data_IF_812387871235
#
_entry.id   IF_812387871235
#
_cell.length_a   1.000
_cell.length_b   1.000
_cell.length_c   1.000
_cell.angle_alpha   90.00
_cell.angle_beta   90.00
_cell.angle_gamma   90.00
#
_symmetry.space_group_name_H-M   'P 1'
#
loop_
_entity.id
_entity.type
_entity.pdbx_description
1 polymer ?
#
# COMPACT_ATOMS: atom_id res chain seq x y z
N UNK A 1 10.15 -11.08 -21.73
CA UNK A 1 8.93 -10.79 -21.33
C UNK A 1 8.19 -8.93 -21.17
N UNK A 2 7.53 -8.56 -22.23
CA UNK A 2 7.04 -7.15 -22.47
C UNK A 2 7.24 -6.38 -21.28
N UNK A 3 7.39 -4.73 -21.19
CA UNK A 3 7.03 -3.98 -20.62
C UNK A 3 5.59 -3.60 -20.34
N UNK A 4 5.18 -3.96 -19.04
CA UNK A 4 3.74 -3.05 -18.71
C UNK A 4 4.09 -1.56 -18.25
N UNK A 5 2.60 -0.92 -18.86
CA UNK A 5 2.64 0.37 -18.53
C UNK A 5 0.97 0.53 -17.93
N UNK A 6 0.40 1.25 -16.62
CA UNK A 6 -0.52 1.24 -16.17
C UNK A 6 -0.56 2.46 -15.98
N UNK A 7 -1.16 3.35 -16.55
CA UNK A 7 -1.96 4.87 -16.27
C UNK A 7 -3.22 4.81 -15.89
N UNK A 8 -3.31 5.22 -14.33
CA UNK A 8 -4.47 5.52 -13.93
C UNK A 8 -4.94 6.80 -13.37
N UNK A 9 -5.35 7.93 -14.19
CA UNK A 9 -5.11 9.22 -14.04
C UNK A 9 -6.69 9.76 -14.01
N UNK A 10 -7.38 10.31 -12.94
CA UNK A 10 -8.29 10.88 -12.87
C UNK A 10 -8.94 9.71 -12.77
N UNK A 11 -9.07 8.99 -12.04
CA UNK A 11 -9.70 7.92 -11.97
C UNK A 11 -10.81 7.78 -10.22
N UNK A 12 -12.17 7.37 -10.25
CA UNK A 12 -12.62 7.71 -9.10
C UNK A 12 -13.39 6.06 -9.15
N UNK A 13 -13.30 5.33 -8.09
CA UNK A 13 -13.35 3.95 -7.75
C UNK A 13 -14.53 4.27 -6.23
N UNK A 14 -15.26 3.45 -6.13
CA UNK A 14 -16.35 3.46 -5.08
C UNK A 14 -16.87 2.39 -5.22
N UNK A 15 -16.02 1.92 -3.49
CA UNK A 15 -16.64 0.10 -3.15
C UNK A 15 -15.45 -0.62 -4.02
N UNK A 16 -15.15 0.00 -4.70
CA UNK A 16 -13.87 -1.08 -5.82
C UNK A 16 -12.49 -1.32 -5.03
N UNK A 17 -11.95 -2.42 -5.30
CA UNK A 17 -10.46 -2.53 -5.02
C UNK A 17 -9.61 -2.77 -6.37
N UNK A 18 -8.52 -2.54 -6.22
CA UNK A 18 -7.54 -2.57 -7.54
C UNK A 18 -6.61 -3.12 -6.46
N UNK A 19 -6.39 -4.52 -7.49
CA UNK A 19 -5.15 -5.59 -7.13
C UNK A 19 -4.10 -5.57 -8.07
N UNK A 20 -2.39 -5.78 -7.28
CA UNK A 20 -1.68 -5.86 -8.24
C UNK A 20 -0.77 -6.81 -7.56
N UNK A 21 -0.86 -7.52 -8.28
CA UNK A 21 -0.71 -9.02 -7.89
C UNK A 21 0.87 -9.45 -9.07
N UNK A 22 2.22 -9.90 -7.99
CA UNK A 22 3.44 -10.68 -8.82
C UNK A 22 4.34 -9.71 -9.07
N UNK A 23 5.30 -10.66 -9.66
CA UNK A 23 6.46 -9.91 -10.52
C UNK A 23 6.22 -8.97 -11.64
N UNK A 24 6.38 -7.43 -11.16
CA UNK A 24 6.19 -6.34 -12.79
C UNK A 24 7.20 -6.55 -13.29
N UNK A 25 7.23 -6.66 -14.70
CA UNK A 25 8.55 -6.99 -16.06
C UNK A 25 9.49 -5.94 -15.43
N UNK A 26 10.62 -6.06 -16.18
CA UNK A 26 11.99 -4.85 -15.84
C UNK A 26 11.39 -3.95 -16.97
N UNK A 27 11.58 -2.48 -16.71
CA UNK A 27 10.98 -1.41 -16.90
C UNK A 27 9.24 -1.07 -17.13
N UNK A 28 9.01 -1.33 -16.28
CA UNK A 28 7.04 -1.30 -15.90
C UNK A 28 7.49 -0.39 -15.50
N UNK A 29 6.21 0.74 -15.68
CA UNK A 29 5.68 1.34 -14.86
C UNK A 29 4.27 1.06 -14.39
N UNK A 30 3.82 1.46 -13.46
CA UNK A 30 2.28 2.17 -12.99
C UNK A 30 2.62 3.20 -12.44
N UNK A 31 1.31 3.98 -12.64
CA UNK A 31 0.74 5.41 -12.53
C UNK A 31 -0.38 4.88 -11.66
N UNK A 32 -0.69 6.44 -10.71
CA UNK A 32 -2.13 6.59 -10.33
C UNK A 32 -1.79 7.94 -9.72
N UNK A 33 -2.55 8.52 -10.18
CA UNK A 33 -2.52 10.11 -10.40
C UNK A 33 -3.84 10.32 -10.62
N UNK A 34 -4.15 11.81 -9.13
CA UNK A 34 -5.55 12.26 -9.39
C UNK A 34 -6.31 11.76 -9.14
N UNK A 35 -6.53 10.74 -8.10
CA UNK A 35 -7.47 9.68 -8.20
C UNK A 35 -8.45 9.72 -6.89
N UNK A 36 -9.05 9.25 -6.98
CA UNK A 36 -9.89 9.01 -5.72
C UNK A 36 -10.52 7.27 -5.34
N UNK A 37 -9.50 6.58 -5.03
CA UNK A 37 -10.40 4.92 -4.54
C UNK A 37 -11.26 4.91 -3.27
N UNK A 38 -11.84 4.71 -3.11
CA UNK A 38 -13.09 4.34 -1.65
C UNK A 38 -13.53 2.94 -1.87
N UNK A 39 -13.59 2.35 -0.52
CA UNK A 39 -13.66 1.37 -0.57
C UNK A 39 -14.39 0.55 0.71
N UNK A 40 -15.14 -0.37 1.26
CA UNK A 40 -15.38 -0.41 2.41
C UNK A 40 -15.97 -2.01 2.58
N UNK A 41 -15.73 -2.39 4.25
CA UNK A 41 -15.65 -3.88 4.42
C UNK A 41 -16.66 -4.59 3.96
N UNK A 42 -18.17 -3.53 3.78
CA UNK A 42 -19.64 -4.21 3.19
C UNK A 42 -19.22 -4.83 1.65
N UNK A 43 -18.93 -3.41 0.74
CA UNK A 43 -18.83 -3.26 -0.53
C UNK A 43 -17.86 -4.32 -1.25
N UNK A 44 -16.63 -4.87 -0.37
CA UNK A 44 -16.19 -5.35 -0.37
C UNK A 44 -16.13 -7.00 -1.23
N UNK A 45 -15.48 -7.34 -2.48
CA UNK A 45 -15.08 -8.84 -2.55
C UNK A 45 -14.48 -9.63 -2.20
N UNK A 46 -13.46 -8.88 -2.21
CA UNK A 46 -11.68 -8.85 -2.09
C UNK A 46 -11.74 -10.07 -0.33
N UNK A 47 -10.93 -11.15 -0.77
CA UNK A 47 -11.10 -12.36 0.29
C UNK A 47 -9.21 -11.96 0.44
N UNK A 48 -8.55 -12.12 1.69
CA UNK A 48 -7.39 -12.42 1.71
C UNK A 48 -6.94 -13.90 1.75
N UNK A 49 -5.97 -13.97 1.19
CA UNK A 49 -5.44 -15.57 1.22
C UNK A 49 -4.58 -16.10 2.19
N UNK A 50 -3.94 -14.66 2.86
CA UNK A 50 -2.88 -14.95 3.61
C UNK A 50 -2.99 -16.18 4.69
N UNK A 51 -2.35 -17.44 4.77
CA UNK A 51 -2.85 -18.16 5.76
C UNK A 51 -2.69 -17.88 6.87
N UNK A 52 -3.52 -18.69 8.26
CA UNK A 52 -4.34 -18.07 9.25
C UNK A 52 -4.82 -16.50 9.23
N UNK A 53 -5.34 -16.20 8.38
CA UNK A 53 -6.31 -14.64 8.29
C UNK A 53 -7.01 -15.23 6.95
N UNK A 54 -7.20 -16.17 6.85
CA UNK A 54 -9.01 -16.57 5.58
C UNK A 54 -9.89 -16.26 6.16
N UNK A 55 -10.30 -15.53 7.64
CA UNK A 55 -11.53 -15.02 7.73
C UNK A 55 -11.42 -13.58 8.00
N UNK A 56 -10.47 -12.93 7.86
CA UNK A 56 -10.08 -11.35 7.81
C UNK A 56 -11.12 -10.60 6.91
N UNK A 57 -12.27 -9.88 7.28
CA UNK A 57 -13.12 -8.90 6.60
C UNK A 57 -12.26 -7.85 6.52
N UNK A 58 -11.75 -7.43 5.40
CA UNK A 58 -11.14 -5.81 4.74
C UNK A 58 -12.07 -5.70 3.66
N UNK A 59 -12.11 -4.27 3.54
CA UNK A 59 -12.46 -3.73 2.21
C UNK A 59 -11.32 -2.75 1.64
N UNK A 60 -10.04 -3.03 1.31
CA UNK A 60 -9.19 -2.51 0.99
C UNK A 60 -9.36 -1.55 -0.69
N UNK A 61 -8.74 -0.68 -0.50
CA UNK A 61 -9.01 0.03 -1.70
C UNK A 61 -7.84 -0.11 -2.96
N UNK A 62 -7.22 -0.53 -2.57
CA UNK A 62 -5.57 -1.24 -3.55
C UNK A 62 -5.29 -2.47 -2.11
N UNK A 63 -5.06 -3.72 -2.96
CA UNK A 63 -4.03 -4.75 -2.49
C UNK A 63 -2.74 -4.96 -3.31
N UNK A 64 -1.51 -4.89 -2.53
CA UNK A 64 -0.31 -5.55 -3.38
C UNK A 64 0.06 -6.73 -2.70
N UNK A 65 -0.47 -7.50 -3.82
CA UNK A 65 -0.15 -9.01 -3.24
C UNK A 65 0.91 -9.64 -4.33
N UNK A 66 1.91 -10.08 -3.71
CA UNK A 66 3.70 -10.79 -3.52
C UNK A 66 3.90 -9.56 -4.76
N UNK A 67 4.07 -8.25 -4.86
CA UNK A 67 4.23 -7.29 -5.86
C UNK A 67 5.84 -7.33 -5.69
N UNK A 68 6.25 -7.47 -6.65
CA UNK A 68 8.15 -7.37 -6.90
C UNK A 68 8.20 -6.11 -8.03
N UNK A 69 8.91 -5.09 -7.90
CA UNK A 69 9.65 -4.41 -8.98
C UNK A 69 10.69 -5.09 -8.66
N UNK A 70 11.30 -4.60 -10.14
CA UNK A 70 12.59 -5.19 -10.54
C UNK A 70 12.63 -4.16 -11.88
N UNK A 71 13.87 -3.63 -11.54
CA UNK A 71 13.95 -2.41 -12.18
C UNK A 71 12.48 -1.36 -12.86
N UNK A 72 11.71 -1.33 -12.09
CA UNK A 72 10.56 -1.06 -12.15
C UNK A 72 9.93 -0.04 -11.16
N UNK A 73 8.91 0.75 -12.02
CA UNK A 73 8.48 2.15 -11.02
C UNK A 73 6.89 2.12 -10.84
N UNK A 74 6.62 2.25 -9.47
CA UNK A 74 5.20 2.45 -8.88
C UNK A 74 4.99 3.89 -8.34
N UNK A 75 4.47 4.53 -8.91
CA UNK A 75 4.11 5.86 -8.67
C UNK A 75 2.65 6.46 -8.30
N UNK A 76 2.33 6.62 -7.27
CA UNK A 76 1.10 7.31 -6.95
C UNK A 76 1.10 8.73 -6.46
N UNK A 77 0.58 9.41 -6.90
CA UNK A 77 0.59 11.24 -6.79
C UNK A 77 -1.28 11.97 -6.71
N UNK A 78 -0.79 12.81 -5.61
CA UNK A 78 -2.18 13.67 -5.80
C UNK A 78 -3.35 12.83 -5.69
N UNK A 79 -3.52 11.91 -4.88
CA UNK A 79 -4.56 10.90 -4.89
C UNK A 79 -4.99 10.13 -3.63
N UNK A 80 -6.50 10.09 -2.82
CA UNK A 80 -6.96 9.88 -1.95
C UNK A 80 -7.62 8.34 -2.04
N UNK A 81 -6.94 7.75 -0.96
CA UNK A 81 -7.50 6.47 -0.77
C UNK A 81 -8.06 6.75 0.88
N UNK A 82 -9.55 5.65 0.68
CA UNK A 82 -10.32 5.90 1.63
C UNK A 82 -10.84 4.32 1.91
N UNK A 83 -10.92 3.90 3.13
CA UNK A 83 -11.11 2.40 3.41
C UNK A 83 -12.13 2.84 5.01
N UNK A 84 -13.28 2.28 4.52
CA UNK A 84 -14.84 2.47 5.30
C UNK A 84 -14.79 1.31 6.39
N UNK A 85 -15.28 1.26 7.58
CA UNK A 85 -15.65 0.07 8.32
C UNK A 85 -14.78 -0.54 9.14
N UNK A 86 -14.71 -1.15 10.63
CA UNK A 86 -14.19 -1.39 11.85
C UNK A 86 -13.04 -1.55 11.53
N UNK A 87 -12.80 -2.95 10.56
CA UNK A 87 -11.72 -3.59 10.13
C UNK A 87 -10.87 -3.22 8.92
N UNK A 88 -10.97 -2.19 8.40
CA UNK A 88 -10.40 -1.76 6.93
C UNK A 88 -9.46 -1.16 6.84
N UNK A 89 -8.71 -1.35 5.97
CA UNK A 89 -6.93 -1.87 5.80
C UNK A 89 -6.98 -0.28 4.44
N UNK A 90 -6.68 0.50 4.24
CA UNK A 90 -6.67 1.06 3.14
C UNK A 90 -5.92 0.48 1.82
N UNK A 91 -4.56 0.51 2.18
CA UNK A 91 -4.01 -0.42 1.36
C UNK A 91 -3.36 -1.89 2.34
N UNK A 92 -3.41 -2.86 1.59
CA UNK A 92 -3.56 -4.44 2.57
C UNK A 92 -2.24 -5.36 1.41
N UNK A 93 -1.24 -5.53 1.65
CA UNK A 93 0.17 -5.72 1.70
C UNK A 93 -0.64 -7.38 1.67
N UNK A 94 0.18 -8.68 0.75
CA UNK A 94 -0.34 -9.78 1.02
C UNK A 94 1.24 -10.09 0.28
N UNK A 95 1.63 -11.45 0.95
CA UNK A 95 2.84 -12.38 0.22
C UNK A 95 3.60 -11.53 0.20
N UNK A 96 3.83 -10.35 0.72
CA UNK A 96 5.19 -9.35 0.96
C UNK A 96 5.36 -8.55 -0.17
N UNK A 97 6.05 -7.14 -0.46
CA UNK A 97 6.33 -6.39 -0.83
C UNK A 97 7.67 -6.04 -0.90
N UNK A 98 8.15 -6.00 -2.61
CA UNK A 98 9.66 -6.25 -2.85
C UNK A 98 9.80 -4.72 -3.94
N UNK A 99 10.94 -3.80 -3.47
CA UNK A 99 11.43 -3.26 -4.86
C UNK A 99 12.95 -3.68 -4.99
N UNK A 100 13.08 -3.80 -5.89
CA UNK A 100 14.80 -4.32 -6.09
C UNK A 100 15.65 -3.86 -7.53
N UNK A 101 16.82 -4.25 -7.99
CA UNK A 101 17.58 -3.87 -8.91
C UNK A 101 17.05 -2.71 -9.34
N UNK A 102 16.78 -1.59 -8.62
CA UNK A 102 16.87 0.20 -8.99
C UNK A 102 15.66 0.26 -8.94
N UNK A 103 14.41 -0.33 -8.30
CA UNK A 103 13.07 -0.01 -8.28
C UNK A 103 12.82 1.29 -7.44
N UNK A 104 11.51 1.81 -7.84
CA UNK A 104 11.10 2.78 -7.14
C UNK A 104 9.33 3.08 -6.58
N UNK A 105 9.09 2.82 -5.48
CA UNK A 105 7.95 2.75 -5.00
C UNK A 105 7.70 4.66 -4.77
N UNK A 106 7.17 5.30 -4.80
CA UNK A 106 6.38 6.90 -4.77
C UNK A 106 5.52 6.93 -4.93
N UNK A 107 5.29 7.37 -3.22
CA UNK A 107 3.99 8.06 -2.80
C UNK A 107 4.30 9.91 -2.77
N UNK A 108 3.04 10.51 -3.41
CA UNK A 108 3.42 12.27 -2.92
C UNK A 108 2.37 12.48 -2.91
N UNK A 109 2.09 13.94 -2.10
CA UNK A 109 0.57 14.62 -2.06
C UNK A 109 -0.34 13.81 -2.33
N UNK A 110 -0.60 12.58 -1.38
CA UNK A 110 -1.97 11.52 -1.11
C UNK A 110 -2.39 11.88 0.34
N UNK A 111 -3.59 11.37 -0.05
CA UNK A 111 -4.17 11.38 0.98
C UNK A 111 -4.71 9.99 1.84
N UNK A 112 -4.23 9.18 2.65
CA UNK A 112 -4.52 7.87 2.79
C UNK A 112 -5.47 7.81 4.74
N UNK A 113 -6.64 7.39 4.28
CA UNK A 113 -7.39 7.23 5.62
C UNK A 113 -8.14 5.96 5.56
N UNK A 114 -7.98 5.48 6.96
CA UNK A 114 -9.15 4.04 7.27
C UNK A 114 -9.41 4.22 8.65
N UNK A 115 -10.46 3.31 8.89
CA UNK A 115 -10.74 3.62 10.43
C UNK A 115 -9.67 2.64 11.11
N UNK A 116 -9.56 1.21 10.35
CA UNK A 116 -8.47 0.43 11.57
C UNK A 116 -6.67 0.57 10.96
N UNK A 117 -6.85 0.38 9.64
CA UNK A 117 -5.14 0.09 8.87
C UNK A 117 -5.34 0.90 8.02
N UNK A 118 -4.05 2.01 7.84
CA UNK A 118 -3.76 2.67 6.63
C UNK A 118 -2.96 1.79 5.72
N UNK A 119 -2.16 1.18 5.98
CA UNK A 119 -1.56 -0.08 5.14
C UNK A 119 -1.12 -0.89 6.05
N UNK A 120 -1.57 -2.24 5.31
CA UNK A 120 -1.26 -3.71 6.62
C UNK A 120 -0.91 -4.51 5.81
N UNK A 121 -0.03 -4.97 6.08
CA UNK A 121 0.71 -6.12 5.18
C UNK A 121 0.42 -7.40 6.43
N UNK A 122 -0.34 -8.66 5.95
CA UNK A 122 -0.67 -9.74 6.29
C UNK A 122 0.41 -10.72 6.38
N UNK A 123 1.02 -10.54 7.87
CA UNK A 123 2.11 -11.66 7.60
C UNK A 123 3.36 -11.50 7.16
N UNK A 124 3.39 -10.37 6.17
CA UNK A 124 4.13 -9.88 5.28
C UNK A 124 5.49 -8.61 5.04
N UNK A 125 6.29 -8.88 4.54
CA UNK A 125 7.73 -7.78 4.91
C UNK A 125 7.59 -7.12 3.80
N UNK A 126 8.13 -6.12 3.99
CA UNK A 126 8.53 -5.00 2.80
C UNK A 126 10.22 -5.07 2.74
N UNK A 127 10.43 -5.61 1.79
CA UNK A 127 11.88 -5.17 1.26
C UNK A 127 12.58 -4.23 -0.10
N UNK A 128 13.75 -3.31 0.24
CA UNK A 128 13.80 -2.52 -0.18
C UNK A 128 15.31 -2.93 -0.75
N UNK A 129 15.83 -3.43 -1.88
CA UNK A 129 17.17 -3.71 -2.58
C UNK A 129 17.64 -3.25 -3.38
N UNK A 130 19.02 -3.32 -3.82
CA UNK A 130 19.43 -3.25 -4.76
C UNK A 130 19.50 -1.42 -5.63
N UNK A 131 19.68 -0.82 -4.54
CA UNK A 131 19.57 0.40 -4.73
C UNK A 131 18.19 0.84 -4.96
N UNK A 132 17.32 0.11 -4.48
CA UNK A 132 16.20 1.02 -4.90
C UNK A 132 15.26 1.88 -3.60
N UNK A 133 14.29 2.49 -4.33
CA UNK A 133 13.97 3.59 -3.52
C UNK A 133 12.34 3.36 -2.98
N UNK A 134 11.92 3.14 -1.59
CA UNK A 134 10.70 3.79 -1.57
C UNK A 134 10.38 4.43 -0.56
N UNK A 135 9.55 5.77 -0.81
CA UNK A 135 9.27 7.12 -0.46
C UNK A 135 8.16 7.37 -0.52
N UNK A 136 7.58 8.15 0.23
CA UNK A 136 6.49 8.51 0.81
C UNK A 136 6.79 10.27 1.45
N UNK A 137 6.22 11.42 0.67
CA UNK A 137 6.47 12.49 0.86
C UNK A 137 4.91 13.02 0.82
N UNK A 138 5.14 14.65 1.47
CA UNK A 138 3.87 15.42 0.90
C UNK A 138 2.55 14.95 1.42
N UNK A 139 2.48 13.64 2.57
CA UNK A 139 1.59 12.57 2.21
C UNK A 139 0.68 13.08 3.50
N UNK A 140 -0.45 12.37 3.71
CA UNK A 140 -1.11 12.33 4.94
C UNK A 140 -2.13 11.32 4.76
N UNK A 141 -1.44 10.56 6.37
CA UNK A 141 -2.05 9.35 6.17
C UNK A 141 -2.87 8.97 7.59
N UNK A 142 -3.92 8.85 8.00
CA UNK A 142 -4.98 8.63 9.29
C UNK A 142 -5.35 7.59 9.21
N UNK A 143 -5.34 7.31 10.49
CA UNK A 143 -6.30 5.84 10.99
C UNK A 143 -6.94 6.49 12.13
N UNK A 144 -8.51 5.88 12.23
CA UNK A 144 -9.34 6.23 13.55
C UNK A 144 -9.50 5.29 14.48
N UNK A 145 -8.48 4.38 14.55
CA UNK A 145 -8.76 3.69 15.63
C UNK A 145 -8.54 3.52 16.82
N UNK A 146 -8.76 3.18 18.08
CA UNK A 146 -8.82 3.54 19.44
C UNK A 146 -8.19 1.97 19.76
N UNK A 147 -8.50 1.04 18.87
CA UNK A 147 -7.84 -0.39 19.74
C UNK A 147 -6.20 -0.54 19.30
N UNK A 148 -6.07 -1.36 20.15
CA UNK A 148 -4.21 -1.36 20.64
C UNK A 148 -3.30 -2.16 20.03
N UNK A 149 -4.31 -2.90 18.48
CA UNK A 149 -3.64 -3.46 18.17
C UNK A 149 -3.68 -3.09 16.39
N UNK A 150 -4.58 -2.04 16.27
CA UNK A 150 -4.80 -1.25 14.49
C UNK A 150 -3.88 0.20 14.87
N UNK A 151 -2.68 0.10 13.88
CA UNK A 151 -1.92 1.20 13.90
C UNK A 151 -1.79 1.42 12.13
N UNK A 152 -1.66 2.42 11.74
CA UNK A 152 -1.28 3.13 10.73
C UNK A 152 -0.54 1.72 9.48
N UNK A 153 0.28 1.55 9.62
CA UNK A 153 1.83 0.69 8.69
C UNK A 153 2.07 -0.59 9.42
N UNK A 154 1.75 -1.57 9.04
CA UNK A 154 2.31 -2.67 9.96
C UNK A 154 2.62 -3.81 9.13
N UNK A 155 4.28 -4.65 9.15
CA UNK A 155 5.09 -5.04 8.55
C UNK A 155 5.37 -6.03 9.44
N UNK A 156 5.41 -7.25 9.42
CA UNK A 156 6.11 -8.58 10.06
C UNK A 156 7.16 -7.96 9.88
N UNK A 157 8.11 -8.00 8.83
CA UNK A 157 9.48 -7.34 8.89
C UNK A 157 9.78 -6.14 8.19
N UNK A 158 11.07 -5.48 7.83
CA UNK A 158 10.80 -4.57 7.37
C UNK A 158 12.83 -4.66 7.18
N UNK A 159 13.15 -4.99 5.63
CA UNK A 159 14.40 -4.75 5.67
C UNK A 159 15.22 -3.82 4.44
N UNK A 160 16.12 -2.85 4.14
CA UNK A 160 16.70 -2.30 3.68
C UNK A 160 18.10 -2.50 3.26
N UNK A 161 18.55 -2.66 2.30
CA UNK A 161 19.62 -3.31 2.05
C UNK A 161 20.20 -2.45 0.54
N UNK A 162 21.57 -2.99 0.10
CA UNK A 162 22.19 -2.57 -0.97
C UNK A 162 22.75 -0.90 -1.58
N UNK A 163 22.63 -0.12 -0.20
CA UNK A 163 22.41 0.49 -1.32
C UNK A 163 21.01 1.58 -1.09
N UNK A 164 19.90 0.85 -0.81
CA UNK A 164 18.72 1.39 -1.18
C UNK A 164 17.86 2.14 -0.01
N UNK A 165 16.85 2.98 -0.29
CA UNK A 165 16.79 4.17 0.93
C UNK A 165 15.23 4.00 0.59
N UNK A 166 14.78 4.02 2.37
CA UNK A 166 13.25 4.10 2.74
C UNK A 166 13.10 5.23 3.74
N UNK A 167 12.34 6.03 2.94
CA UNK A 167 12.00 7.47 3.37
C UNK A 167 10.73 8.10 3.64
N UNK A 168 10.34 8.86 4.37
CA UNK A 168 8.96 9.56 4.73
C UNK A 168 9.40 10.44 5.46
N UNK A 169 9.06 11.88 4.34
CA UNK A 169 9.25 13.33 3.83
C UNK A 169 8.23 14.17 4.03
N UNK A 170 8.08 15.04 5.10
CA UNK A 170 7.20 16.23 4.85
C UNK A 170 5.86 15.72 4.87
N UNK A 171 5.06 14.31 5.78
CA UNK A 171 4.10 13.68 5.50
C UNK A 171 3.53 13.70 7.22
N UNK A 172 2.19 13.58 7.29
CA UNK A 172 1.33 14.27 8.71
C UNK A 172 0.92 12.48 9.18
N UNK A 173 1.25 12.09 9.88
CA UNK A 173 0.68 10.80 10.19
C UNK A 173 -0.37 10.84 11.72
N UNK A 174 -1.97 10.68 11.38
CA UNK A 174 -2.32 10.95 12.41
C UNK A 174 -2.52 9.29 12.78
N UNK A 175 -2.38 8.76 13.96
CA UNK A 175 -2.63 7.86 14.16
C UNK A 175 -2.97 7.23 15.77
N UNK A 176 -4.17 6.35 16.08
CA UNK A 176 -4.54 5.96 17.00
C UNK A 176 -3.16 5.10 17.71
N UNK A 177 -2.03 5.64 18.75
CA UNK A 177 -0.90 4.84 19.31
C UNK A 177 -1.79 4.26 20.71
N UNK A 178 -1.23 3.07 21.16
CA UNK A 178 -1.65 2.85 22.27
C UNK A 178 -0.30 2.37 22.92
N UNK A 179 0.52 3.03 23.66
CA UNK A 179 2.02 2.39 24.30
C UNK A 179 1.41 1.49 24.84
N UNK A 180 2.84 0.25 24.78
CA UNK A 180 3.07 -0.81 25.86
C UNK A 180 4.63 -0.64 25.85
#
# INVERSE_FOLDING_TARGET
MPHVLVNMTNVTSLEGTIVLHGAMPPHSSVLLANSTLRATVGGSQYVPTTPGHAGLRCGPALVLDGVRLLSARFVMTRSTLVCGGESCAAILVERSFVANLSSVFYMDNCAVRSRAHVMYALASDLRVAGGSVFSIQNSSWTAQSVKFHECACVFRDVAVEGGSVLQVVSSTFRLGFAML
#
